data_IF_189612754848
#
_entry.id   IF_189612754848
#
_cell.length_a   1.000
_cell.length_b   1.000
_cell.length_c   1.000
_cell.angle_alpha   90.00
_cell.angle_beta   90.00
_cell.angle_gamma   90.00
#
_symmetry.space_group_name_H-M   'P 1'
#
loop_
_entity.id
_entity.type
_entity.pdbx_description
1 polymer ?
#
# COMPACT_ATOMS: atom_id res chain seq x y z
N UNK A 1 5.83 6.69 10.98
CA UNK A 1 5.04 5.93 10.26
C UNK A 1 3.66 6.96 10.18
N UNK A 2 3.14 6.52 8.34
CA UNK A 2 2.04 7.87 8.93
C UNK A 2 1.01 7.14 8.14
N UNK A 3 -0.48 7.25 8.31
CA UNK A 3 -1.50 6.31 7.37
C UNK A 3 -2.46 7.64 7.14
N UNK A 4 -2.70 7.42 5.71
CA UNK A 4 -3.55 8.18 5.33
C UNK A 4 -5.05 7.12 5.03
N UNK A 5 -6.15 7.81 5.48
CA UNK A 5 -7.61 7.06 4.81
C UNK A 5 -8.18 7.70 3.90
N UNK A 6 -8.04 8.88 2.87
CA UNK A 6 -8.63 9.28 1.82
C UNK A 6 -7.18 9.21 1.24
N UNK A 7 -7.91 9.91 -0.65
CA UNK A 7 -6.41 9.79 -1.46
C UNK A 7 -6.34 11.34 -1.37
N UNK A 8 -6.91 12.19 -1.01
CA UNK A 8 -6.99 13.57 -1.07
C UNK A 8 -5.92 14.23 0.17
N UNK A 9 -5.52 13.23 1.29
CA UNK A 9 -4.84 13.57 2.54
C UNK A 9 -2.80 13.26 1.84
N UNK A 10 -3.74 11.91 0.93
CA UNK A 10 -1.95 11.36 0.31
C UNK A 10 -1.53 11.86 -0.40
N UNK A 11 -2.74 12.68 -1.20
CA UNK A 11 -1.96 13.47 -2.38
C UNK A 11 -1.46 14.95 -1.77
N UNK A 12 -1.79 15.25 -0.69
CA UNK A 12 -1.63 16.52 0.07
C UNK A 12 0.31 16.23 0.15
N UNK A 13 0.56 15.42 1.27
CA UNK A 13 1.64 14.56 1.46
C UNK A 13 2.38 14.12 0.49
N UNK A 14 2.16 13.66 -0.59
CA UNK A 14 3.22 13.61 -1.51
C UNK A 14 3.37 14.75 -2.71
N UNK A 15 3.13 15.80 -2.47
CA UNK A 15 3.59 16.96 -3.29
C UNK A 15 4.56 17.66 -2.07
N UNK A 16 4.55 17.28 -0.65
CA UNK A 16 5.82 17.41 -0.13
C UNK A 16 7.04 16.77 -0.13
N UNK A 17 7.11 15.54 -1.08
CA UNK A 17 7.87 14.67 -1.28
C UNK A 17 8.72 15.12 -2.57
N UNK A 18 9.89 15.29 -2.66
CA UNK A 18 10.43 15.57 -4.13
C UNK A 18 10.44 14.81 -4.77
N UNK A 19 10.47 15.51 -5.95
CA UNK A 19 10.09 14.07 -7.14
C UNK A 19 11.22 12.91 -7.52
N UNK A 20 12.61 13.51 -6.56
CA UNK A 20 13.89 12.94 -7.50
C UNK A 20 13.97 12.29 -6.20
N UNK A 21 13.66 12.19 -5.12
CA UNK A 21 13.53 10.92 -3.79
C UNK A 21 13.11 9.60 -4.50
N UNK A 22 13.48 8.36 -4.32
CA UNK A 22 12.72 7.20 -5.16
C UNK A 22 11.90 6.96 -4.06
N UNK A 23 10.37 6.60 -4.10
CA UNK A 23 9.61 5.81 -4.02
C UNK A 23 9.30 4.73 -3.90
N UNK A 24 9.20 3.41 -2.97
CA UNK A 24 8.70 2.17 -3.39
C UNK A 24 7.61 1.84 -2.86
N UNK A 25 6.45 1.20 -3.51
CA UNK A 25 5.55 1.21 -3.18
C UNK A 25 5.11 -0.38 -3.20
N UNK A 26 4.72 -0.91 -2.49
CA UNK A 26 3.49 -2.36 -1.90
C UNK A 26 2.48 -2.65 -1.84
N UNK A 27 1.45 -2.67 -3.07
CA UNK A 27 -0.11 -2.74 -2.97
C UNK A 27 0.13 -4.31 -2.59
N UNK A 28 -1.34 -3.48 -1.59
CA UNK A 28 -1.93 -5.00 -0.73
C UNK A 28 -3.41 -4.72 -0.55
N UNK A 29 -4.01 -6.03 -0.11
CA UNK A 29 -5.58 -5.89 0.14
C UNK A 29 -5.37 -5.97 1.82
N UNK A 30 -4.42 -6.00 3.00
CA UNK A 30 -4.37 -6.81 4.05
C UNK A 30 -4.01 -7.95 4.26
N UNK A 31 -4.36 -8.09 5.50
CA UNK A 31 -3.79 -9.64 5.80
C UNK A 31 -2.78 -9.63 5.85
N UNK A 32 -2.09 -9.14 6.45
CA UNK A 32 -0.55 -8.97 6.09
C UNK A 32 -0.21 -10.06 6.92
N UNK A 33 1.27 -10.45 6.34
CA UNK A 33 2.11 -11.97 6.57
C UNK A 33 3.27 -11.77 6.22
N UNK A 34 4.22 -13.02 6.31
CA UNK A 34 5.74 -13.01 6.16
C UNK A 34 6.28 -12.49 4.83
N UNK A 35 4.98 -12.98 3.65
CA UNK A 35 5.22 -12.15 2.26
C UNK A 35 5.34 -11.01 2.39
N UNK A 36 4.45 -10.21 2.46
CA UNK A 36 4.07 -8.88 2.41
C UNK A 36 5.34 -8.14 3.00
N UNK A 37 5.82 -8.62 4.37
CA UNK A 37 6.90 -7.97 4.98
C UNK A 37 8.26 -8.57 3.91
N UNK A 38 8.28 -9.56 3.53
CA UNK A 38 9.33 -9.52 2.63
C UNK A 38 9.71 -8.56 1.67
N UNK A 39 8.25 -8.07 1.06
CA UNK A 39 8.31 -7.29 -0.26
C UNK A 39 8.53 -5.79 0.46
N UNK A 40 7.67 -5.71 1.92
CA UNK A 40 8.41 -3.97 2.36
C UNK A 40 9.75 -3.81 2.78
N UNK A 41 10.42 -5.18 3.22
CA UNK A 41 11.77 -5.30 3.57
C UNK A 41 12.73 -4.43 2.66
N UNK A 42 12.77 -5.59 1.28
CA UNK A 42 13.15 -5.10 0.06
C UNK A 42 12.99 -3.28 -0.51
N UNK A 43 11.47 -2.99 -0.39
CA UNK A 43 11.04 -1.44 -0.46
C UNK A 43 12.15 -0.61 0.27
N UNK A 44 12.39 -1.09 1.61
CA UNK A 44 13.10 -0.09 2.50
C UNK A 44 14.32 -0.34 2.07
N UNK A 45 15.05 -1.16 1.50
CA UNK A 45 16.35 -1.28 1.36
C UNK A 45 16.70 -0.53 -0.38
N UNK A 46 15.81 -0.67 -1.00
CA UNK A 46 15.91 -0.03 -2.43
C UNK A 46 15.35 1.15 -2.50
N UNK A 47 14.76 2.06 -1.41
CA UNK A 47 14.27 3.92 -2.20
C UNK A 47 14.36 4.20 -0.14
N UNK A 48 14.33 5.48 -0.35
CA UNK A 48 14.12 6.51 0.81
C UNK A 48 12.90 7.10 1.44
N UNK A 49 11.83 6.25 0.55
CA UNK A 49 10.86 6.10 1.13
C UNK A 49 9.77 5.03 0.68
N UNK A 50 9.34 4.33 1.46
CA UNK A 50 8.47 3.08 1.46
C UNK A 50 6.88 3.32 1.33
N UNK A 51 6.14 3.02 0.59
CA UNK A 51 4.76 3.81 0.86
C UNK A 51 3.87 2.08 0.38
N UNK A 52 2.59 1.74 1.41
CA UNK A 52 2.39 0.43 1.34
C UNK A 52 0.53 0.87 1.53
N UNK A 53 0.01 0.04 0.23
CA UNK A 53 -1.50 0.39 0.42
C UNK A 53 -2.48 -1.15 1.09
N UNK A 54 -3.39 -0.65 1.79
CA UNK A 54 -4.33 -1.43 1.98
C UNK A 54 -5.82 -1.34 1.46
N UNK A 55 -6.22 -2.16 0.55
CA UNK A 55 -7.12 -1.99 -0.21
C UNK A 55 -7.82 -3.39 -0.78
N UNK A 56 -8.84 -3.75 -0.23
CA UNK A 56 -10.15 -4.58 -0.53
C UNK A 56 -10.21 -4.21 -1.80
N UNK A 57 -10.00 -4.62 -3.47
CA UNK A 57 -10.62 -3.59 -4.49
C UNK A 57 -11.38 -4.71 -4.89
N UNK A 58 -12.99 -4.47 -4.69
CA UNK A 58 -13.94 -5.21 -5.06
C UNK A 58 -14.18 -5.37 -6.56
N UNK A 59 -13.91 -4.87 -7.23
CA UNK A 59 -13.77 -5.35 -8.81
C UNK A 59 -12.67 -6.41 -9.27
N UNK A 60 -12.08 -7.02 -8.11
CA UNK A 60 -10.94 -7.94 -8.70
C UNK A 60 -12.11 -9.28 -8.07
N UNK A 61 -12.83 -9.15 -7.16
CA UNK A 61 -13.24 -10.03 -6.87
C UNK A 61 -14.71 -11.07 -7.67
N UNK A 62 -14.36 -12.32 -8.80
CA UNK A 62 -15.89 -12.66 -9.26
C UNK A 62 -16.55 -12.92 -8.75
N UNK A 63 -16.42 -13.40 -6.95
CA UNK A 63 -17.42 -14.23 -6.22
C UNK A 63 -17.57 -12.81 -5.35
N UNK A 64 -18.87 -12.60 -4.78
CA UNK A 64 -19.43 -11.99 -3.65
C UNK A 64 -19.07 -12.38 -2.45
N UNK A 65 -19.26 -14.05 -2.48
CA UNK A 65 -19.07 -14.58 -1.02
C UNK A 65 -17.14 -14.40 -0.66
N UNK A 66 -16.06 -14.41 -1.16
CA UNK A 66 -15.06 -14.09 -1.27
C UNK A 66 -14.65 -13.35 -1.29
N UNK A 67 -16.02 -11.89 -1.55
CA UNK A 67 -15.44 -10.18 -1.28
C UNK A 67 -15.45 -10.37 0.39
N UNK A 68 -17.07 -10.67 0.45
CA UNK A 68 -17.60 -10.58 2.06
C UNK A 68 -16.58 -11.55 2.86
N UNK A 69 -16.09 -12.31 2.84
CA UNK A 69 -15.43 -13.35 3.67
C UNK A 69 -13.93 -12.57 3.60
N UNK A 70 -13.29 -12.20 2.93
CA UNK A 70 -11.87 -11.40 2.82
C UNK A 70 -11.34 -10.98 3.93
N UNK A 71 -10.09 -11.70 4.54
CA UNK A 71 -9.49 -11.32 5.63
C UNK A 71 -8.66 -9.92 5.73
#
# INVERSE_FOLDING_TARGET
MQIFNSTADWLIFRKSIPAEKPIGFVPTMGALHKGHLSLMKKSVDENDLTVMSIFVNPTQFNNQNDLENYP
#
